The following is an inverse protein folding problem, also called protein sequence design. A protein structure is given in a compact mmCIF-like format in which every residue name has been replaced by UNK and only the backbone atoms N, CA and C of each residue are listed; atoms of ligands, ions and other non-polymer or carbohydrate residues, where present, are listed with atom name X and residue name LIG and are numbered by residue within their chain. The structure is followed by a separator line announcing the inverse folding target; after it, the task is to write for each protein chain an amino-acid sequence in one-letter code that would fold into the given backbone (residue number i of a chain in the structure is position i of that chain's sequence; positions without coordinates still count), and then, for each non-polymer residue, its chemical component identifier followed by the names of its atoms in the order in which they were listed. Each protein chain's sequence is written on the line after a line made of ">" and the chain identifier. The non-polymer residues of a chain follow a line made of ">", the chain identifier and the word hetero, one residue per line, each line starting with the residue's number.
data_IF_712605660329
#
_entry.id   IF_712605660329
#
_cell.length_a   1.000
_cell.length_b   1.000
_cell.length_c   1.000
_cell.angle_alpha   90.00
_cell.angle_beta   90.00
_cell.angle_gamma   90.00
#
_symmetry.space_group_name_H-M   'P 1'
#
loop_
_entity.id
_entity.type
_entity.pdbx_description
1 polymer ?
#
# COMPACT_ATOMS: atom_id res chain seq x y z
N UNK A 1 -7.68 -3.32 3.74
CA UNK A 1 -8.39 -3.35 4.90
C UNK A 1 -7.84 -2.53 5.86
N UNK A 2 -6.31 -2.59 6.43
CA UNK A 2 -5.50 -2.12 7.80
C UNK A 2 -6.06 -0.48 7.56
N UNK A 3 -5.86 0.21 6.97
CA UNK A 3 -6.04 1.63 6.20
C UNK A 3 -7.58 2.13 6.94
N UNK A 4 -8.79 1.68 7.03
CA UNK A 4 -9.83 1.40 7.18
C UNK A 4 -10.05 0.85 9.11
N UNK A 5 -9.49 0.04 9.20
CA UNK A 5 -9.27 -0.82 10.34
C UNK A 5 -9.11 0.39 11.41
N UNK A 6 -7.61 0.76 11.11
CA UNK A 6 -6.76 2.29 11.54
C UNK A 6 -7.91 3.24 11.70
N UNK A 7 -8.68 4.14 10.66
CA UNK A 7 -9.62 4.92 10.67
C UNK A 7 -10.73 4.73 11.65
N UNK A 8 -11.30 3.20 11.77
CA UNK A 8 -12.28 3.07 12.50
C UNK A 8 -11.60 3.37 14.18
N UNK A 9 -10.89 2.54 13.81
CA UNK A 9 -10.40 2.54 15.71
C UNK A 9 -10.18 4.19 16.31
N UNK A 10 -9.04 4.89 15.58
CA UNK A 10 -8.70 6.20 15.60
C UNK A 10 -9.88 7.08 15.99
N UNK A 11 -11.50 6.96 15.32
CA UNK A 11 -12.91 7.47 15.35
C UNK A 11 -13.28 6.99 16.35
N UNK A 12 -13.41 5.89 17.15
CA UNK A 12 -13.71 4.99 18.19
C UNK A 12 -12.95 5.95 19.32
N UNK A 13 -11.64 5.83 19.25
CA UNK A 13 -11.13 6.15 20.61
C UNK A 13 -11.04 7.65 20.87
N UNK A 14 -11.27 8.23 19.64
CA UNK A 14 -11.78 9.79 20.06
C UNK A 14 -13.32 9.54 20.58
N UNK A 15 -14.17 8.87 19.88
CA UNK A 15 -15.51 8.78 20.60
C UNK A 15 -15.72 8.54 21.98
N UNK A 16 -14.67 7.37 22.67
CA UNK A 16 -14.88 6.98 23.50
C UNK A 16 -14.28 7.85 24.15
N UNK A 17 -13.41 9.05 24.25
CA UNK A 17 -12.51 9.78 24.55
C UNK A 17 -11.16 9.27 25.46
N UNK A 18 -10.75 7.62 24.95
CA UNK A 18 -9.05 7.00 25.00
C UNK A 18 -8.56 7.67 24.09
N UNK A 19 -7.12 8.26 24.84
CA UNK A 19 -6.11 8.64 24.30
C UNK A 19 -5.29 7.88 23.86
N UNK A 20 -4.75 7.07 22.85
CA UNK A 20 -3.62 6.45 21.92
C UNK A 20 -2.68 6.86 21.42
N UNK A 21 -1.52 6.66 21.97
CA UNK A 21 -0.69 7.16 20.65
C UNK A 21 -0.11 6.29 19.77
N UNK A 22 0.29 6.61 18.84
CA UNK A 22 0.46 5.98 17.15
C UNK A 22 1.27 4.56 17.28
N UNK A 23 1.83 4.52 18.36
CA UNK A 23 2.25 2.67 18.62
C UNK A 23 1.10 1.94 19.03
N UNK A 24 0.53 2.41 20.40
CA UNK A 24 -1.01 1.60 20.80
C UNK A 24 -1.39 1.77 19.91
N UNK A 25 -2.40 2.87 19.21
CA UNK A 25 -2.91 2.23 17.81
C UNK A 25 -2.85 1.48 16.71
N UNK A 26 -1.29 1.27 16.23
CA UNK A 26 -1.20 0.51 15.26
C UNK A 26 -1.28 -0.94 15.47
N UNK A 27 -0.99 -1.36 17.16
CA UNK A 27 -0.63 -2.21 17.81
C UNK A 27 -2.15 -3.20 17.88
N UNK A 28 -2.96 -2.39 18.61
CA UNK A 28 -4.34 -2.54 18.50
C UNK A 28 -5.24 -2.79 17.09
N UNK A 29 -4.84 -2.09 16.20
CA UNK A 29 -5.11 -2.42 15.09
C UNK A 29 -4.80 -3.67 14.43
N UNK A 30 -3.48 -4.36 14.83
CA UNK A 30 -3.22 -5.62 14.49
C UNK A 30 -3.65 -6.56 15.62
N UNK A 31 -4.00 -6.40 16.23
CA UNK A 31 -4.77 -7.45 17.12
C UNK A 31 -5.94 -7.42 17.00
N UNK A 32 -6.48 -6.87 16.52
CA UNK A 32 -7.78 -6.81 15.90
C UNK A 32 -7.99 -7.66 14.89
N UNK A 33 -7.09 -6.90 14.09
CA UNK A 33 -6.81 -7.95 12.69
C UNK A 33 -6.36 -8.81 12.32
N UNK A 34 -5.53 -9.75 12.94
CA UNK A 34 -4.51 -10.63 13.06
C UNK A 34 -5.05 -11.38 14.05
N UNK A 35 -5.26 -11.17 15.48
CA UNK A 35 -5.73 -12.15 16.28
C UNK A 35 -7.06 -12.27 16.52
N UNK A 36 -7.50 -11.03 16.73
CA UNK A 36 -9.36 -11.54 16.85
C UNK A 36 -10.03 -12.24 15.06
N UNK A 37 -9.84 -11.20 14.70
CA UNK A 37 -10.28 -11.45 13.49
C UNK A 37 -10.26 -12.68 12.89
N UNK A 38 -8.73 -13.39 13.07
CA UNK A 38 -7.42 -14.20 12.23
C UNK A 38 -7.47 -14.07 10.58
N UNK A 39 -7.40 -12.86 9.93
CA UNK A 39 -6.84 -12.52 8.92
C UNK A 39 -5.25 -12.77 8.65
N UNK A 40 -4.91 -13.39 7.88
CA UNK A 40 -3.45 -13.51 7.82
C UNK A 40 -2.68 -12.16 7.41
N UNK A 41 -1.43 -11.98 7.72
CA UNK A 41 -0.59 -10.72 7.41
C UNK A 41 0.51 -10.85 8.06
N UNK A 42 0.89 -10.08 8.07
CA UNK A 42 1.83 -8.72 8.85
C UNK A 42 1.68 -7.82 9.20
N UNK A 43 2.43 -7.03 9.71
CA UNK A 43 2.30 -5.57 10.64
C UNK A 43 2.11 -4.76 9.81
N UNK A 44 3.06 -4.31 9.08
CA UNK A 44 3.53 -3.53 7.90
C UNK A 44 2.54 -2.16 7.31
N UNK A 45 1.04 -3.00 7.28
CA UNK A 45 0.05 -2.09 6.73
C UNK A 45 -0.67 -1.13 8.22
N UNK A 46 -0.78 -1.38 9.54
CA UNK A 46 -1.29 -1.02 10.60
C UNK A 46 -0.08 0.22 10.74
N UNK A 47 1.04 -0.10 10.75
CA UNK A 47 1.53 0.86 11.17
C UNK A 47 2.08 1.77 10.04
N UNK A 48 2.07 1.54 8.80
CA UNK A 48 1.88 2.20 8.04
C UNK A 48 0.98 3.18 7.66
N UNK A 49 0.08 3.14 7.93
CA UNK A 49 -1.39 3.19 7.99
C UNK A 49 -1.77 4.05 9.20
N UNK A 50 -1.13 4.04 10.07
CA UNK A 50 -1.26 5.08 11.57
C UNK A 50 -0.17 6.18 11.33
N UNK A 51 0.89 5.96 10.73
CA UNK A 51 2.28 7.30 11.28
C UNK A 51 1.86 8.08 9.78
N UNK A 52 1.60 7.20 8.54
CA UNK A 52 1.55 8.37 7.42
C UNK A 52 3.11 8.53 7.16
N UNK A 53 3.18 9.38 5.94
CA UNK A 53 4.30 9.61 5.48
C UNK A 53 5.69 8.81 4.70
N UNK A 54 6.68 8.56 4.85
CA UNK A 54 7.68 8.00 3.89
C UNK A 54 8.19 7.42 5.69
N UNK A 55 8.36 6.16 6.02
CA UNK A 55 8.92 5.44 7.20
C UNK A 55 9.91 4.28 6.81
N UNK A 56 11.14 4.51 7.46
CA UNK A 56 11.90 2.73 7.34
C UNK A 56 11.18 2.40 8.85
N UNK A 57 10.67 0.64 8.90
CA UNK A 57 9.68 0.24 9.81
C UNK A 57 10.84 -0.46 9.59
N UNK A 58 11.13 -1.13 11.05
CA UNK A 58 12.06 -2.09 11.36
C UNK A 58 11.42 -3.27 12.89
N UNK A 59 11.28 -4.36 12.36
CA UNK A 59 10.50 -5.50 12.80
C UNK A 59 10.92 -6.30 13.50
N UNK A 60 11.50 -6.01 15.29
CA UNK A 60 12.76 -7.14 16.03
C UNK A 60 11.68 -8.09 17.36
N UNK A 61 10.86 -8.85 16.54
CA UNK A 61 10.05 -9.71 16.98
C UNK A 61 8.26 -8.89 17.32
N UNK A 62 7.73 -9.66 18.31
CA UNK A 62 5.91 -9.23 18.28
C UNK A 62 5.95 -8.01 18.79
N UNK A 63 6.90 -7.43 19.95
CA UNK A 63 6.62 -6.42 20.57
C UNK A 63 7.55 -4.93 20.91
N UNK A 64 8.01 -5.29 19.60
CA UNK A 64 9.47 -4.51 19.20
C UNK A 64 9.37 -3.88 18.18
N UNK A 65 8.64 -2.52 17.53
CA UNK A 65 8.61 -2.31 16.30
C UNK A 65 9.27 -0.71 16.82
N UNK A 66 10.00 -0.53 15.68
CA UNK A 66 10.66 1.08 15.34
C UNK A 66 9.91 1.89 14.24
N UNK A 67 9.52 2.60 14.50
CA UNK A 67 8.96 3.50 13.17
C UNK A 67 10.22 4.73 13.25
N UNK A 68 10.85 4.79 12.34
CA UNK A 68 11.54 5.90 11.23
C UNK A 68 11.38 6.65 10.42
N UNK A 69 10.89 7.73 10.62
CA UNK A 69 10.27 8.84 9.54
C UNK A 69 11.43 9.23 8.76
N UNK A 70 11.32 9.12 7.65
CA UNK A 70 12.57 9.29 6.97
C UNK A 70 12.80 11.21 6.16
N UNK A 71 13.18 11.57 6.26
CA UNK A 71 13.82 13.12 5.72
C UNK A 71 13.86 13.20 4.75
N UNK A 72 12.94 12.86 3.81
CA UNK A 72 13.21 13.49 2.45
C UNK A 72 12.79 14.72 1.56
N UNK A 73 13.92 15.31 1.34
CA UNK A 73 13.24 16.77 0.54
C UNK A 73 12.01 16.74 0.06
N UNK A 74 11.34 18.08 -0.08
CA UNK A 74 10.17 17.99 -1.01
C UNK A 74 10.25 17.93 -2.64
N UNK A 75 11.52 18.15 -3.32
CA UNK A 75 12.15 18.10 -4.32
C UNK A 75 11.71 16.83 -4.58
N UNK A 76 12.47 16.11 -3.88
CA UNK A 76 12.76 14.25 -4.14
C UNK A 76 11.30 13.81 -3.96
N UNK A 77 10.45 14.14 -3.21
CA UNK A 77 9.19 13.86 -2.73
C UNK A 77 8.12 13.81 -4.12
N UNK A 78 8.43 15.42 -4.56
CA UNK A 78 7.27 15.70 -6.10
C UNK A 78 7.80 15.18 -7.29
N UNK A 79 9.11 14.81 -7.41
CA UNK A 79 9.86 14.25 -8.29
C UNK A 79 9.32 12.59 -8.17
N UNK A 80 9.80 11.94 -6.98
CA UNK A 80 9.13 11.08 -7.24
C UNK A 80 7.54 10.65 -7.37
N UNK A 81 6.72 11.12 -6.77
CA UNK A 81 5.21 11.21 -7.36
C UNK A 81 4.95 11.20 -8.73
N UNK A 82 5.76 12.57 -9.33
CA UNK A 82 5.40 12.16 -10.87
C UNK A 82 6.14 11.30 -11.86
N UNK A 83 6.64 10.47 -10.94
CA UNK A 83 7.73 9.51 -11.69
C UNK A 83 7.09 7.81 -11.44
N UNK A 84 5.99 8.02 -10.62
CA UNK A 84 5.64 7.41 -10.28
C UNK A 84 3.71 6.57 -11.26
N UNK A 85 3.84 5.69 -11.18
CA UNK A 85 2.30 5.66 -11.70
C UNK A 85 1.62 4.02 -11.64
N UNK A 86 0.37 4.59 -10.92
CA UNK A 86 -0.47 3.25 -10.05
C UNK A 86 -1.40 2.80 -11.06
N UNK A 87 -1.39 1.47 -10.91
CA UNK A 87 -2.07 1.18 -12.83
C UNK A 87 -2.97 -0.38 -11.75
N UNK A 88 -4.39 0.25 -11.74
CA UNK A 88 -5.46 -1.26 -11.32
C UNK A 88 -5.27 -2.17 -12.67
N UNK A 89 -5.20 -3.47 -11.92
CA UNK A 89 -5.08 -4.66 -12.95
C UNK A 89 -6.40 -5.58 -13.44
N UNK A 90 -7.67 -4.69 -13.17
CA UNK A 90 -8.60 -4.94 -13.42
C UNK A 90 -9.25 -6.42 -12.55
N UNK A 91 -8.52 -7.40 -11.69
CA UNK A 91 -8.52 -8.25 -10.59
C UNK A 91 -8.19 -8.26 -9.36
N UNK A 92 -9.45 -8.32 -8.25
CA UNK A 92 -8.86 -8.18 -6.90
C UNK A 92 -8.98 -9.66 -7.04
N UNK A 93 -7.95 -10.27 -5.72
CA UNK A 93 -7.64 -11.64 -5.44
C UNK A 93 -8.17 -11.68 -3.85
N UNK A 94 -8.44 -12.95 -3.07
CA UNK A 94 -8.10 -12.82 -1.72
C UNK A 94 -6.87 -12.73 -1.22
N UNK A 95 -6.14 -11.81 -0.61
CA UNK A 95 -5.16 -11.58 0.15
C UNK A 95 -4.44 -12.63 0.84
N UNK A 96 -5.41 -13.48 1.52
CA UNK A 96 -5.36 -14.22 2.47
C UNK A 96 -4.61 -15.66 1.94
N UNK A 97 -4.90 -16.02 0.84
CA UNK A 97 -4.85 -17.37 0.51
C UNK A 97 -3.27 -17.48 -0.09
N UNK A 98 -2.69 -15.79 -0.47
CA UNK A 98 -1.59 -15.38 -1.40
C UNK A 98 -0.39 -15.44 0.02
N UNK A 99 -0.80 -14.82 1.07
CA UNK A 99 -0.02 -14.85 1.74
C UNK A 99 0.17 -16.33 2.64
N UNK A 100 -1.02 -17.09 2.84
CA UNK A 100 -0.60 -18.54 3.52
C UNK A 100 -0.12 -19.25 2.29
N UNK A 101 0.08 -18.97 1.15
CA UNK A 101 1.24 -19.90 0.18
C UNK A 101 2.50 -18.95 0.25
N UNK A 102 2.50 -17.78 0.18
CA UNK A 102 4.00 -17.57 0.87
C UNK A 102 4.68 -17.89 2.16
N UNK A 103 3.63 -18.36 3.26
CA UNK A 103 4.23 -18.76 4.34
C UNK A 103 4.78 -20.27 4.11
N UNK A 104 4.27 -21.38 3.59
CA UNK A 104 4.56 -22.67 3.14
C UNK A 104 5.34 -22.77 3.04
N UNK A 105 5.48 -21.67 1.66
CA UNK A 105 7.04 -21.89 0.96
C UNK A 105 8.16 -21.28 1.46
N UNK A 106 8.08 -20.74 2.62
CA UNK A 106 9.33 -20.03 3.23
C UNK A 106 10.10 -21.11 3.63
N UNK A 107 9.94 -22.44 4.22
CA UNK A 107 10.86 -23.65 3.99
C UNK A 107 11.72 -24.27 2.75
N UNK A 108 11.23 -23.65 2.08
CA UNK A 108 11.94 -23.75 0.39
C UNK A 108 13.15 -23.04 0.19
N UNK A 109 14.29 -23.18 0.36
CA UNK A 109 15.85 -22.42 -0.37
C UNK A 109 15.06 -21.42 -1.01
N UNK A 110 14.62 -21.46 -2.17
CA UNK A 110 15.05 -20.41 -3.02
C UNK A 110 14.19 -19.30 -2.79
N UNK A 111 12.32 -19.75 -1.88
CA UNK A 111 11.99 -18.76 -1.11
C UNK A 111 12.23 -17.93 0.16
N UNK A 112 13.14 -18.82 0.27
CA UNK A 112 13.81 -18.23 2.45
C UNK A 112 14.77 -17.04 1.21
N UNK A 113 15.59 -17.39 0.22
CA UNK A 113 16.94 -16.89 -0.03
C UNK A 113 16.12 -15.39 -0.71
N UNK A 114 15.03 -15.38 -1.37
CA UNK A 114 14.37 -14.63 -2.23
C UNK A 114 13.77 -13.60 -1.12
N UNK A 115 13.82 -13.73 0.05
CA UNK A 115 12.69 -13.39 1.33
C UNK A 115 14.07 -12.32 1.73
N UNK A 116 15.34 -12.77 2.22
CA UNK A 116 16.15 -12.20 2.37
C UNK A 116 16.97 -11.07 1.33
N UNK A 117 16.74 -11.45 0.11
CA UNK A 117 17.16 -10.29 -0.88
C UNK A 117 16.18 -8.80 -0.83
N UNK A 118 14.85 -9.82 -0.75
CA UNK A 118 13.76 -8.27 -0.33
C UNK A 118 14.01 -7.75 1.24
N UNK A 119 14.18 -8.11 1.87
CA UNK A 119 15.04 -7.65 3.46
C UNK A 119 15.78 -6.82 3.09
N UNK A 120 17.26 -7.43 2.56
CA UNK A 120 18.52 -6.38 2.15
C UNK A 120 18.10 -4.83 0.98
N UNK A 121 17.07 -5.14 -0.30
CA UNK A 121 16.68 -4.43 -0.68
C UNK A 121 16.29 -3.05 0.14
N UNK A 122 15.44 -3.34 0.99
CA UNK A 122 14.46 -2.50 2.00
C UNK A 122 15.76 -1.44 2.37
N UNK A 123 16.63 -1.52 2.51
CA UNK A 123 18.13 -1.08 3.24
C UNK A 123 18.39 0.05 2.15
N UNK A 124 18.84 -0.74 0.55
CA UNK A 124 19.08 0.04 0.10
C UNK A 124 18.56 1.19 -0.79
N UNK A 125 17.15 0.25 -1.04
CA UNK A 125 15.69 1.68 -1.26
C UNK A 125 15.91 2.56 -0.96
N UNK A 126 15.64 2.41 0.53
CA UNK A 126 15.99 3.88 1.58
C UNK A 126 17.06 4.76 1.15
N UNK A 127 18.33 4.04 1.35
CA UNK A 127 19.32 4.94 0.94
C UNK A 127 19.25 5.56 0.15
N UNK A 128 19.00 4.87 -1.40
CA UNK A 128 18.60 5.42 -2.81
C UNK A 128 17.52 6.65 -2.57
N UNK A 129 16.83 6.52 -1.79
CA UNK A 129 14.99 7.79 -1.80
C UNK A 129 16.02 8.99 -1.05
N UNK A 130 16.41 8.50 0.27
CA UNK A 130 16.95 9.51 0.67
C UNK A 130 18.35 10.46 0.19
N UNK A 131 19.33 9.18 -0.74
CA UNK A 131 19.99 10.09 -1.27
C UNK A 131 19.05 11.15 -3.04
N UNK A 132 18.14 10.72 -2.96
CA UNK A 132 17.49 11.24 -4.37
C UNK A 132 17.81 10.81 -5.45
N UNK A 133 18.67 9.71 -5.73
CA UNK A 133 19.48 9.15 -6.48
C UNK A 133 17.67 8.22 -7.33
N UNK A 134 16.49 8.46 -8.10
CA UNK A 134 15.26 8.09 -7.82
C UNK A 134 15.29 7.29 -9.22
N UNK A 135 16.46 7.32 -10.16
CA UNK A 135 16.63 6.02 -10.57
C UNK A 135 17.26 4.73 -10.50
N UNK A 136 17.95 4.90 -9.72
CA UNK A 136 18.32 3.69 -9.03
C UNK A 136 17.02 2.75 -8.05
N UNK A 137 16.26 4.02 -7.66
CA UNK A 137 15.67 3.34 -6.92
C UNK A 137 14.52 2.31 -7.93
N UNK A 138 14.38 3.17 -8.95
CA UNK A 138 13.46 2.66 -9.98
C UNK A 138 14.20 0.97 -10.01
N UNK A 139 15.15 1.07 -10.59
CA UNK A 139 15.40 -0.10 -10.80
C UNK A 139 15.37 -1.16 -9.22
N UNK A 140 15.90 -0.72 -8.21
CA UNK A 140 15.70 -1.36 -7.06
C UNK A 140 14.49 -2.12 -7.00
N UNK A 141 13.35 -1.23 -7.28
CA UNK A 141 11.73 -1.85 -7.25
C UNK A 141 12.10 -3.29 -8.60
N UNK A 142 12.54 -3.28 -9.61
CA UNK A 142 12.10 -4.08 -10.51
C UNK A 142 12.80 -5.47 -9.96
N UNK A 143 14.08 -4.93 -9.22
CA UNK A 143 14.83 -6.16 -8.69
C UNK A 143 13.88 -6.86 -7.72
N UNK A 144 13.34 -5.95 -6.56
CA UNK A 144 12.51 -6.43 -5.62
C UNK A 144 11.34 -7.36 -6.05
N UNK A 145 10.78 -6.78 -7.13
CA UNK A 145 10.07 -7.86 -7.87
C UNK A 145 9.93 -9.15 -8.28
N UNK A 146 11.16 -9.13 -9.17
CA UNK A 146 11.95 -10.30 -9.37
C UNK A 146 11.65 -11.32 -8.37
N UNK A 147 12.44 -10.77 -7.13
CA UNK A 147 12.80 -11.91 -5.94
C UNK A 147 11.57 -12.18 -5.14
N UNK A 148 10.42 -11.18 -5.10
CA UNK A 148 9.34 -11.39 -4.43
C UNK A 148 8.74 -12.20 -5.66
N UNK A 149 8.33 -12.62 -6.74
CA UNK A 149 7.54 -13.44 -7.48
C UNK A 149 8.20 -14.81 -7.31
N UNK A 150 9.74 -15.33 -7.36
CA UNK A 150 10.68 -16.11 -6.69
C UNK A 150 9.37 -17.01 -4.94
N UNK A 151 9.12 -16.30 -4.09
CA UNK A 151 8.62 -16.24 -2.70
C UNK A 151 7.03 -17.47 -2.78
N UNK A 152 6.43 -17.31 -4.07
CA UNK A 152 5.03 -17.90 -4.66
C UNK A 152 4.59 -18.16 -6.20
N UNK A 153 4.20 -18.48 -6.68
CA UNK A 153 3.57 -18.72 -7.82
C UNK A 153 2.45 -18.16 -8.05
N UNK A 154 1.71 -17.57 -7.17
CA UNK A 154 0.35 -16.82 -6.69
C UNK A 154 0.65 -15.75 -6.49
N UNK A 155 1.88 -14.98 -6.32
CA UNK A 155 2.35 -13.67 -6.65
C UNK A 155 1.78 -12.77 -7.88
N UNK A 156 2.14 -13.50 -9.35
CA UNK A 156 1.74 -12.94 -10.17
C UNK A 156 0.61 -13.86 -11.03
N UNK A 157 0.33 -13.21 -11.58
CA UNK A 157 -0.02 -14.42 -13.04
C UNK A 157 -0.15 -13.58 -14.63
N UNK A 158 -0.31 -14.17 -15.52
CA UNK A 158 -0.02 -13.39 -17.22
C UNK A 158 -0.69 -12.44 -17.35
N UNK A 159 -1.91 -11.70 -16.99
CA UNK A 159 -2.15 -10.55 -17.03
C UNK A 159 -0.91 -9.66 -16.37
N UNK A 160 -0.97 -9.57 -14.94
CA UNK A 160 -0.07 -9.07 -14.49
C UNK A 160 1.25 -8.91 -15.08
N UNK A 161 2.11 -9.94 -15.28
CA UNK A 161 3.22 -10.27 -16.16
C UNK A 161 3.36 -9.26 -17.53
N UNK A 162 1.85 -9.19 -18.50
CA UNK A 162 1.82 -8.69 -19.32
C UNK A 162 2.15 -7.18 -19.09
N UNK A 163 1.30 -6.89 -18.14
CA UNK A 163 1.14 -5.07 -17.69
C UNK A 163 2.29 -5.05 -17.34
N UNK A 164 3.07 -5.60 -16.41
CA UNK A 164 4.65 -4.91 -16.43
C UNK A 164 5.68 -5.44 -17.28
N UNK A 165 5.21 -5.99 -18.39
CA UNK A 165 6.18 -6.32 -19.41
C UNK A 165 6.48 -5.06 -20.29
N UNK A 166 5.12 -4.79 -20.73
CA UNK A 166 4.31 -3.89 -21.41
C UNK A 166 5.02 -2.50 -21.18
N UNK A 167 5.08 -1.90 -19.14
CA UNK A 167 5.43 -1.12 -19.16
C UNK A 167 7.10 -0.61 -18.95
N UNK A 168 7.69 -1.57 -18.80
CA UNK A 168 9.08 -1.76 -19.07
C UNK A 168 9.76 -1.77 -20.86
N UNK A 169 8.73 -2.58 -21.63
CA UNK A 169 9.04 -1.93 -22.82
C UNK A 169 9.03 -0.34 -23.44
N UNK A 170 8.20 0.02 -22.51
CA UNK A 170 7.54 1.47 -22.74
C UNK A 170 8.67 2.30 -22.01
N UNK A 171 9.96 2.02 -21.50
CA UNK A 171 10.92 2.81 -20.63
C UNK A 171 10.71 2.85 -19.14
N UNK A 172 9.63 2.11 -18.67
CA UNK A 172 9.48 1.78 -17.08
C UNK A 172 10.87 1.29 -16.54
N UNK A 173 11.89 2.13 -15.00
CA UNK A 173 12.64 1.13 -14.93
C UNK A 173 12.29 -0.25 -14.12
N UNK A 174 10.84 -0.22 -13.69
CA UNK A 174 10.65 -0.80 -12.40
C UNK A 174 9.44 -0.62 -11.87
N UNK A 175 9.21 -1.80 -10.72
CA UNK A 175 7.80 -1.49 -10.13
C UNK A 175 7.51 -2.82 -9.14
N UNK A 176 6.38 -2.60 -8.60
CA UNK A 176 5.62 -4.10 -8.02
C UNK A 176 4.12 -3.76 -7.87
N UNK A 177 4.26 -4.98 -7.87
CA UNK A 177 2.63 -5.02 -7.30
C UNK A 177 2.25 -5.31 -5.79
N UNK A 178 1.64 -3.80 -5.70
CA UNK A 178 1.23 -3.79 -4.36
C UNK A 178 -0.05 -5.17 -3.41
N UNK A 179 0.74 -4.74 -2.17
CA UNK A 179 -0.15 -5.65 -0.97
C UNK A 179 0.44 -7.34 -1.20
N UNK A 180 -0.22 -8.25 -1.03
CA UNK A 180 -0.05 -9.80 -0.96
C UNK A 180 0.70 -9.88 -2.44
N UNK A 181 -0.14 -9.98 -3.44
CA UNK A 181 -0.06 -10.46 -4.73
C UNK A 181 -1.32 -10.51 -5.60
N UNK A 182 -1.22 -11.13 -6.65
CA UNK A 182 -2.55 -12.15 -7.62
C UNK A 182 -3.56 -11.01 -7.85
N UNK A 183 -3.65 -9.74 -7.76
CA UNK A 183 -4.24 -8.64 -8.12
C UNK A 183 -4.53 -7.14 -7.80
N UNK A 184 -4.45 -6.35 -7.83
CA UNK A 184 -5.18 -5.28 -7.26
C UNK A 184 -4.43 -3.79 -7.76
N UNK A 185 -3.28 -3.61 -7.17
CA UNK A 185 -2.35 -2.01 -8.22
C UNK A 185 -1.23 -2.17 -8.33
N UNK A 186 -0.40 -2.27 -9.39
CA UNK A 186 0.63 -2.47 -9.83
C UNK A 186 1.48 -0.75 -9.86
N UNK A 187 2.29 -0.53 -8.90
CA UNK A 187 2.98 0.72 -9.10
C UNK A 187 4.89 0.37 -9.93
N UNK A 188 4.45 1.22 -11.20
CA UNK A 188 5.45 1.17 -11.91
C UNK A 188 6.17 2.87 -11.68
N UNK A 189 7.39 2.36 -11.78
CA UNK A 189 8.57 3.96 -11.94
C UNK A 189 8.67 4.01 -12.92
N UNK A 190 8.38 5.23 -13.58
CA UNK A 190 8.83 6.00 -14.82
C UNK A 190 9.22 7.29 -14.95
N UNK A 191 10.84 7.31 -15.63
CA UNK A 191 11.18 8.55 -15.70
C UNK A 191 10.56 9.68 -16.48
N UNK A 192 10.73 10.88 -15.73
CA UNK A 192 9.39 12.18 -16.23
C UNK A 192 9.25 12.08 -18.44
N UNK A 193 9.85 11.78 -19.09
CA UNK A 193 10.04 11.62 -20.50
C UNK A 193 9.44 10.84 -20.77
N UNK A 194 9.38 9.51 -20.50
CA UNK A 194 8.82 8.43 -20.65
C UNK A 194 7.27 8.00 -20.59
N UNK A 195 7.23 9.22 -19.18
CA UNK A 195 5.92 8.41 -18.16
C UNK A 195 4.73 8.20 -19.45
N UNK A 196 4.67 9.53 -20.22
CA UNK A 196 2.89 9.26 -21.03
C UNK A 196 3.49 7.91 -21.87
N UNK A 197 4.48 7.50 -22.17
CA UNK A 197 3.90 6.12 -22.70
C UNK A 197 4.22 5.39 -22.33
N UNK A 198 4.76 5.19 -20.67
CA UNK A 198 4.41 3.80 -20.12
C UNK A 198 2.37 3.70 -19.99
N UNK A 199 2.04 5.19 -19.59
CA UNK A 199 0.91 5.12 -19.08
C UNK A 199 -0.03 4.94 -19.97
N UNK A 200 0.47 5.29 -21.64
CA UNK A 200 -0.46 4.66 -22.86
C UNK A 200 -0.31 3.23 -23.27
N UNK A 201 0.67 2.71 -22.62
CA UNK A 201 0.74 1.20 -22.66
C UNK A 201 0.21 0.26 -21.95
N UNK A 202 0.22 0.66 -20.80
CA UNK A 202 -0.27 0.20 -19.36
C UNK A 202 -2.09 0.29 -20.01
N UNK A 203 -2.92 1.11 -20.55
CA UNK A 203 -3.81 1.62 -20.27
C UNK A 203 -4.10 0.24 -21.92
N UNK A 204 -3.24 0.56 -22.95
CA UNK A 204 -3.61 -1.02 -23.88
C UNK A 204 -3.65 -1.64 -23.88
N UNK A 205 -2.62 -2.35 -23.12
CA UNK A 205 -2.89 -3.95 -22.01
C UNK A 205 -4.06 -4.11 -21.28
N UNK A 206 -4.51 -2.91 -21.28
CA UNK A 206 -5.77 -3.17 -19.85
C UNK A 206 -6.13 -2.91 -18.64
N UNK A 207 -5.01 -1.90 -18.46
CA UNK A 207 -4.37 -1.52 -17.35
C UNK A 207 -5.82 -0.33 -17.03
N UNK A 208 -6.19 -0.41 -15.66
CA UNK A 208 -6.38 1.48 -15.24
C UNK A 208 -5.51 2.11 -14.56
N UNK A 209 -5.06 3.10 -15.25
CA UNK A 209 -4.71 4.23 -14.51
C UNK A 209 -5.80 4.95 -13.46
N UNK A 210 -5.04 4.88 -12.13
CA UNK A 210 -5.54 5.65 -10.65
C UNK A 210 -4.98 7.20 -10.59
N UNK A 211 -5.36 7.94 -10.01
CA UNK A 211 -4.93 9.18 -8.95
C UNK A 211 -4.47 8.92 -7.97
N UNK A 212 -3.37 9.43 -7.42
CA UNK A 212 -3.32 8.78 -6.70
C UNK A 212 -2.34 10.00 -5.38
N UNK A 213 -2.02 10.35 -4.23
CA UNK A 213 -1.20 11.10 -3.62
C UNK A 213 -0.35 10.27 -2.40
N UNK A 214 0.67 10.88 -2.01
CA UNK A 214 1.36 10.67 -0.89
C UNK A 214 0.51 11.12 0.44
N UNK A 215 -0.03 10.19 1.35
CA UNK A 215 -0.52 11.04 2.88
C UNK A 215 0.72 10.95 3.25
N UNK A 216 0.80 12.41 4.09
CA UNK A 216 1.96 12.45 5.28
C UNK A 216 1.23 12.37 6.81
N UNK A 217 0.36 12.71 6.89
CA UNK A 217 -0.18 12.74 8.53
C UNK A 217 -0.81 11.31 9.09
N UNK A 218 -0.91 10.11 8.33
CA UNK A 218 -1.11 9.17 9.02
C UNK A 218 -2.82 9.12 9.44
N UNK A 219 -3.03 8.52 10.39
CA UNK A 219 -4.19 8.45 11.50
C UNK A 219 -4.44 9.83 11.93
N UNK A 220 -5.94 10.48 11.79
CA UNK A 220 -6.56 11.86 12.39
C UNK A 220 -7.62 11.73 12.36
N UNK A 221 -8.11 12.05 13.62
CA UNK A 221 -9.65 11.92 13.89
C UNK A 221 -9.81 13.31 14.31
N UNK A 222 -11.32 13.86 13.78
CA UNK A 222 -12.05 14.83 14.12
C UNK A 222 -13.64 15.01 14.40
N UNK A 223 -14.06 15.78 15.33
CA UNK A 223 -15.64 16.26 15.56
C UNK A 223 -15.79 17.11 14.13
N UNK A 224 -16.89 16.42 13.58
CA UNK A 224 -17.73 17.56 12.92
C UNK A 224 -18.78 18.25 14.10
N UNK A 225 -18.75 20.12 13.42
CA UNK A 225 -19.29 20.59 14.13
C UNK A 225 -20.94 20.91 13.49
N UNK A 226 -21.52 20.00 13.84
CA UNK A 226 -22.70 19.89 13.26
C UNK A 226 -23.21 21.00 12.98
N UNK A 227 -23.09 22.98 13.14
CA UNK A 227 -23.67 23.65 13.19
C UNK A 227 -23.82 24.05 12.11
N UNK A 228 -22.55 23.94 11.23
CA UNK A 228 -21.79 24.10 9.62
C UNK A 228 -22.56 22.99 9.04
N UNK A 229 -23.64 22.19 9.36
CA UNK A 229 -24.07 21.22 8.19
C UNK A 229 -25.89 21.76 8.46
N UNK A 230 -26.08 22.37 7.58
CA UNK A 230 -27.64 22.01 6.85
C UNK A 230 -27.66 21.00 6.24
N UNK A 231 -28.07 19.66 7.40
CA UNK A 231 -28.96 18.77 6.26
C UNK A 231 -29.61 18.80 5.56
N UNK A 232 -29.78 19.18 4.53
CA UNK A 232 -31.06 19.34 3.22
C UNK A 232 -31.29 17.79 3.77
N UNK A 233 -32.32 17.62 3.84
CA UNK A 233 -33.13 16.03 4.31
C UNK A 233 -32.67 15.23 2.80
N UNK A 234 -31.83 14.01 3.42
CA UNK A 234 -31.64 13.31 2.21
C UNK A 234 -32.89 12.15 2.20
N UNK A 235 -33.56 12.74 0.50
CA UNK A 235 -34.57 12.09 0.19
C UNK A 235 -33.98 10.40 -0.42
N UNK A 236 -34.30 9.31 0.17
CA UNK A 236 -33.94 8.34 -0.29
C UNK A 236 -35.09 7.78 -1.37
N UNK A 237 -34.72 7.61 -2.83
CA UNK A 237 -36.46 7.03 -3.92
C UNK A 237 -35.84 5.54 -3.55
N UNK A 238 -37.07 4.73 -2.45
CA UNK A 238 -36.88 3.14 -2.77
C UNK A 238 -38.05 2.85 -3.95
N UNK A 239 -37.64 1.50 -4.42
CA UNK A 239 -38.74 0.78 -5.78
C UNK A 239 -40.33 1.20 -4.66
N UNK A 240 -40.24 0.66 -3.61
CA UNK A 240 -41.32 0.82 -2.19
C UNK A 240 -42.33 1.55 -1.40
N UNK A 241 -41.36 2.70 -1.63
CA UNK A 241 -41.71 4.05 -1.11
C UNK A 241 -40.63 5.32 -0.92
N UNK A 242 -40.90 6.24 -0.41
CA UNK A 242 -39.99 7.56 0.49
C UNK A 242 -39.97 6.85 1.89
N UNK A 243 -38.39 7.01 2.21
CA UNK A 243 -37.99 7.26 3.76
C UNK A 243 -37.38 8.06 4.00
N UNK A 244 -37.84 8.55 4.85
CA UNK A 244 -37.34 9.88 5.55
C UNK A 244 -36.20 9.20 6.51
N UNK A 245 -34.89 9.72 6.58
CA UNK A 245 -34.36 9.35 7.85
C UNK A 245 -33.84 10.83 8.13
N UNK A 246 -34.50 10.85 9.61
CA UNK A 246 -33.72 11.90 10.37
C UNK A 246 -31.92 11.56 11.24
N UNK A 247 -31.56 11.87 10.44
CA UNK A 247 -30.19 11.79 11.05
C UNK A 247 -29.49 12.93 12.00
#
# INVERSE_FOLDING_TARGET
>A
SSTVMVAMLTAMARWKGVMMDAYALADLAYQVERLDLKIDGGYQDQYAATFGGFNFIEFHGRNNVVVNPLRIKKDIIHELQYNLLLCYTGKIHVSANIIKDQVQNYEKKDAFEAMCEVKALAYALKDELLKGNLHSFGKLLDYGWQSKKRMSSKITNPQIDQLYDEALKAGALGGKLLGAGGGGYLLMYCPYNVRHKVAARMEQAGGQLADWNFELRGAQSWVADESRWQYDQVKVHMPNGEYRFNI
#
